data_IF_333405542646
#
_entry.id   IF_333405542646
#
_cell.length_a   1.000
_cell.length_b   1.000
_cell.length_c   1.000
_cell.angle_alpha   90.00
_cell.angle_beta   90.00
_cell.angle_gamma   90.00
#
_symmetry.space_group_name_H-M   'P 1'
#
loop_
_entity.id
_entity.type
_entity.pdbx_description
1 polymer ?
#
# COMPACT_ATOMS: atom_id res chain seq x y z
N UNK A 1 1.50 -18.96 19.52
CA UNK A 1 1.82 -17.42 19.82
C UNK A 1 2.18 -16.94 17.74
N UNK A 2 1.73 -15.87 17.57
CA UNK A 2 1.65 -15.49 16.20
C UNK A 2 2.88 -14.95 16.27
N UNK A 3 4.22 -14.84 15.21
CA UNK A 3 5.33 -13.93 14.71
C UNK A 3 4.81 -13.54 13.28
N UNK A 4 5.43 -11.87 13.52
CA UNK A 4 5.20 -11.69 12.27
C UNK A 4 6.32 -10.72 11.82
N UNK A 5 6.56 -11.91 10.43
CA UNK A 5 8.27 -10.92 9.98
C UNK A 5 7.75 -10.45 8.50
N UNK A 6 8.11 -8.59 9.15
CA UNK A 6 7.80 -8.03 7.63
C UNK A 6 8.69 -7.92 6.82
N UNK A 7 7.90 -7.66 5.18
CA UNK A 7 8.70 -7.67 4.12
C UNK A 7 8.39 -6.15 3.82
N UNK A 8 9.15 -5.74 2.83
CA UNK A 8 9.18 -4.70 2.14
C UNK A 8 8.11 -3.12 2.90
N UNK A 9 7.86 -2.03 2.24
CA UNK A 9 7.32 -0.98 2.29
C UNK A 9 5.75 -1.10 3.48
N UNK A 10 5.67 -0.14 3.62
CA UNK A 10 4.53 0.39 4.83
C UNK A 10 3.33 -0.47 4.89
N UNK A 11 2.84 -0.01 2.93
CA UNK A 11 1.54 -0.92 3.03
C UNK A 11 1.26 -2.50 2.64
N UNK A 12 2.85 -3.36 2.45
CA UNK A 12 3.00 -4.26 2.92
C UNK A 12 2.99 -4.98 3.98
N UNK A 13 3.65 -3.88 4.89
CA UNK A 13 3.59 -4.54 6.41
C UNK A 13 2.07 -4.01 7.34
N UNK A 14 1.54 -3.38 6.75
CA UNK A 14 -0.14 -3.36 6.95
C UNK A 14 -0.70 -4.55 6.62
N UNK A 15 -0.89 -5.01 5.95
CA UNK A 15 -1.01 -6.47 5.23
C UNK A 15 -0.90 -7.40 6.53
N UNK A 16 0.82 -7.65 6.45
CA UNK A 16 1.28 -8.74 7.59
C UNK A 16 1.23 -8.94 8.89
N UNK A 17 0.89 -7.06 9.53
CA UNK A 17 0.59 -7.35 10.75
C UNK A 17 -1.17 -7.47 11.27
N UNK A 18 -2.07 -6.81 10.24
CA UNK A 18 -3.46 -7.36 10.17
C UNK A 18 -3.49 -8.88 10.49
N UNK A 19 -3.10 -9.25 9.28
CA UNK A 19 -3.17 -10.99 9.39
C UNK A 19 -2.94 -11.64 10.66
N UNK A 20 -1.48 -11.08 11.76
CA UNK A 20 -0.68 -12.00 12.66
C UNK A 20 -2.00 -11.34 13.48
N UNK A 21 -1.86 -9.95 13.74
CA UNK A 21 -3.31 -9.88 14.57
C UNK A 21 -4.43 -10.38 14.31
N UNK A 22 -5.15 -10.68 13.21
CA UNK A 22 -6.48 -11.66 13.05
C UNK A 22 -6.64 -12.75 13.39
N UNK A 23 -5.18 -13.76 13.66
CA UNK A 23 -5.02 -14.68 14.09
C UNK A 23 -4.80 -15.18 15.38
N UNK A 24 -3.78 -13.95 15.73
CA UNK A 24 -3.88 -13.87 17.31
C UNK A 24 -5.06 -13.71 17.71
N UNK A 25 -5.93 -12.81 17.51
CA UNK A 25 -7.65 -13.28 18.21
C UNK A 25 -8.47 -13.51 17.55
N UNK A 26 -8.37 -14.60 16.81
CA UNK A 26 -8.87 -15.66 16.45
C UNK A 26 -8.57 -17.14 17.35
N UNK A 27 -7.29 -16.90 17.33
CA UNK A 27 -6.60 -18.47 17.96
C UNK A 27 -6.44 -18.14 19.43
N UNK A 28 -6.82 -17.25 19.96
CA UNK A 28 -6.51 -16.79 21.81
C UNK A 28 -5.27 -17.13 21.69
N UNK A 29 -4.13 -16.33 20.31
CA UNK A 29 -3.04 -16.50 20.41
C UNK A 29 -2.12 -15.04 21.20
N UNK A 30 -0.85 -15.18 21.23
CA UNK A 30 -0.23 -14.13 21.84
C UNK A 30 0.19 -13.46 20.26
N UNK A 31 0.85 -12.60 20.13
CA UNK A 31 1.19 -11.53 19.26
C UNK A 31 2.37 -10.74 19.00
N UNK A 32 3.47 -11.36 18.11
CA UNK A 32 4.70 -10.75 18.18
C UNK A 32 4.67 -10.29 17.16
N UNK A 33 5.05 -8.61 17.04
CA UNK A 33 5.35 -7.97 16.22
C UNK A 33 5.62 -6.57 16.15
N UNK A 34 6.82 -6.09 15.56
CA UNK A 34 7.03 -4.82 15.23
C UNK A 34 6.12 -3.78 15.13
N UNK A 35 6.32 -2.22 16.08
CA UNK A 35 5.35 -1.82 15.64
C UNK A 35 5.33 -0.87 14.31
N UNK A 36 4.43 -0.59 13.48
CA UNK A 36 4.20 0.50 12.87
C UNK A 36 4.47 1.25 13.01
N UNK A 37 5.68 2.65 12.51
CA UNK A 37 5.49 3.98 12.58
C UNK A 37 4.48 4.60 12.38
N UNK A 38 3.80 5.00 13.37
CA UNK A 38 2.87 6.40 13.35
C UNK A 38 1.62 5.62 13.45
N UNK A 39 1.52 4.71 13.93
CA UNK A 39 0.19 3.54 14.22
C UNK A 39 0.45 2.86 15.51
N UNK A 40 0.36 4.15 16.46
CA UNK A 40 0.89 3.90 18.24
C UNK A 40 0.07 2.01 18.56
N UNK A 41 -1.52 2.16 18.05
CA UNK A 41 -1.96 0.95 18.41
C UNK A 41 -1.52 -0.54 18.00
N UNK A 42 -0.24 -0.36 17.24
CA UNK A 42 0.38 -1.59 16.67
C UNK A 42 1.31 -2.20 17.05
N UNK A 43 1.79 -1.44 18.40
CA UNK A 43 2.60 -2.00 19.13
C UNK A 43 2.35 -3.39 20.26
N UNK A 44 2.95 -4.45 19.77
CA UNK A 44 2.93 -5.57 20.83
C UNK A 44 3.94 -6.48 20.76
N UNK A 45 4.56 -6.41 21.96
CA UNK A 45 5.43 -7.13 22.06
C UNK A 45 5.96 -7.88 23.45
N UNK A 46 5.77 -9.20 23.37
CA UNK A 46 5.66 -10.34 24.27
C UNK A 46 7.44 -10.39 24.68
N UNK A 47 7.59 -10.12 26.13
CA UNK A 47 8.58 -10.59 26.89
C UNK A 47 8.54 -11.98 27.34
N UNK A 48 9.65 -12.84 27.40
CA UNK A 48 10.17 -14.01 27.94
C UNK A 48 9.62 -14.94 27.25
N UNK A 49 8.92 -15.00 26.36
CA UNK A 49 8.63 -16.14 25.10
C UNK A 49 9.91 -16.97 24.38
N UNK A 50 9.63 -18.52 25.12
CA UNK A 50 10.96 -19.42 24.69
C UNK A 50 10.89 -20.24 23.02
N UNK A 51 12.21 -19.79 22.03
CA UNK A 51 12.44 -20.07 21.08
C UNK A 51 11.65 -21.90 20.99
N UNK A 52 11.60 -22.46 21.97
CA UNK A 52 11.55 -24.15 21.14
C UNK A 52 10.51 -24.42 21.03
N UNK A 53 9.36 -24.14 20.94
CA UNK A 53 7.95 -24.20 20.31
C UNK A 53 8.23 -24.76 18.78
N UNK A 54 7.39 -25.52 18.31
CA UNK A 54 7.24 -26.18 16.89
C UNK A 54 7.10 -24.57 16.46
N UNK A 55 7.62 -24.95 15.05
CA UNK A 55 7.30 -23.64 14.19
C UNK A 55 6.03 -24.10 13.01
N UNK A 56 5.27 -23.54 12.86
CA UNK A 56 4.52 -23.47 11.42
C UNK A 56 4.70 -21.74 10.70
N UNK A 57 5.21 -22.40 9.22
CA UNK A 57 5.80 -21.48 8.48
C UNK A 57 4.18 -21.21 7.52
N UNK A 58 3.75 -19.72 7.80
CA UNK A 58 2.90 -19.38 6.88
C UNK A 58 3.73 -18.52 5.27
N UNK A 59 3.37 -18.91 4.94
CA UNK A 59 4.00 -17.92 3.47
C UNK A 59 2.81 -17.93 2.28
N UNK A 60 3.61 -16.70 1.49
CA UNK A 60 3.02 -16.73 0.04
C UNK A 60 1.36 -15.40 0.65
N UNK A 61 0.41 -15.75 -0.45
CA UNK A 61 -0.76 -15.05 -0.35
C UNK A 61 -1.71 -15.65 0.19
N UNK A 62 -1.77 -17.36 -0.16
CA UNK A 62 -2.96 -17.63 0.59
C UNK A 62 -3.06 -18.40 2.16
N UNK A 63 -3.35 -18.42 2.49
CA UNK A 63 -3.50 -19.08 3.94
C UNK A 63 -4.53 -20.64 3.81
N UNK A 64 -4.45 -21.52 4.50
CA UNK A 64 -5.65 -22.51 4.52
C UNK A 64 -5.99 -22.26 6.03
N UNK A 65 -7.33 -21.98 6.24
CA UNK A 65 -7.71 -21.47 7.21
C UNK A 65 -8.15 -22.93 8.12
N UNK A 66 -8.65 -23.50 7.18
CA UNK A 66 -9.53 -24.95 8.13
C UNK A 66 -8.03 -25.48 8.39
N UNK A 67 -6.68 -25.68 7.95
CA UNK A 67 -6.01 -26.28 8.48
C UNK A 67 -5.21 -25.56 9.46
N UNK A 68 -5.22 -23.87 9.55
CA UNK A 68 -4.45 -23.51 10.55
C UNK A 68 -5.43 -23.32 12.29
N UNK A 69 -6.95 -23.47 11.81
CA UNK A 69 -7.98 -23.69 12.90
C UNK A 69 -7.26 -25.20 13.33
N UNK A 70 -7.99 -26.03 12.83
CA UNK A 70 -7.74 -27.34 13.22
C UNK A 70 -6.27 -28.07 14.11
N UNK A 71 -5.60 -27.01 14.34
CA UNK A 71 -4.47 -27.43 14.77
C UNK A 71 -4.09 -26.38 16.11
N UNK A 72 -4.55 -26.65 17.22
CA UNK A 72 -5.20 -25.54 18.39
C UNK A 72 -4.09 -26.34 19.20
N UNK A 73 -3.00 -27.20 18.78
CA UNK A 73 -1.41 -27.13 19.91
C UNK A 73 -1.09 -25.43 20.14
N UNK A 74 -0.15 -25.50 21.15
CA UNK A 74 0.45 -24.37 21.58
C UNK A 74 1.60 -24.55 20.92
N UNK A 75 1.66 -23.74 19.71
CA UNK A 75 2.43 -23.69 18.62
C UNK A 75 3.13 -22.22 18.32
N UNK A 76 3.81 -22.02 17.83
CA UNK A 76 4.83 -20.60 17.06
C UNK A 76 4.42 -21.07 15.72
N UNK A 77 3.27 -19.57 15.03
CA UNK A 77 3.14 -19.72 13.76
C UNK A 77 3.74 -18.46 13.24
N UNK A 78 4.62 -18.63 12.59
CA UNK A 78 5.28 -17.49 11.49
C UNK A 78 4.54 -17.17 10.40
N UNK A 79 4.49 -15.92 10.19
CA UNK A 79 4.01 -15.41 8.65
C UNK A 79 4.88 -14.53 8.38
N UNK A 80 5.80 -14.96 6.78
CA UNK A 80 6.29 -14.49 6.31
C UNK A 80 6.37 -14.42 4.52
N UNK A 81 5.14 -13.83 4.65
CA UNK A 81 4.34 -14.09 3.04
C UNK A 81 3.82 -12.64 2.83
N UNK A 82 2.97 -12.12 2.04
CA UNK A 82 2.59 -10.87 1.40
C UNK A 82 0.88 -10.89 1.77
N UNK A 83 0.18 -11.77 1.90
CA UNK A 83 -1.15 -11.91 2.03
C UNK A 83 -2.05 -10.73 1.77
N UNK A 84 -2.16 -10.19 0.21
CA UNK A 84 -2.92 -9.34 -0.06
C UNK A 84 -4.40 -9.55 -0.37
N UNK A 85 -5.21 -10.20 0.27
CA UNK A 85 -6.52 -10.88 -0.44
C UNK A 85 -7.61 -10.02 0.86
N UNK A 86 -8.59 -9.32 0.10
CA UNK A 86 -9.55 -8.35 0.61
C UNK A 86 -10.26 -9.24 1.39
N UNK A 87 -10.57 -10.69 1.15
CA UNK A 87 -11.06 -11.61 1.59
C UNK A 87 -10.86 -11.39 3.53
N UNK A 88 -9.53 -11.82 3.74
CA UNK A 88 -9.22 -11.97 4.67
C UNK A 88 -9.40 -10.63 5.81
N UNK A 89 -9.81 -9.79 5.67
CA UNK A 89 -9.77 -8.21 6.01
C UNK A 89 -11.01 -7.73 6.49
N UNK A 90 -11.69 -7.93 5.32
CA UNK A 90 -13.26 -7.30 4.99
C UNK A 90 -13.74 -7.44 6.77
N UNK A 91 -14.13 -8.83 6.90
CA UNK A 91 -14.82 -8.46 8.45
C UNK A 91 -14.52 -8.25 9.43
N UNK A 92 -13.21 -7.83 9.10
CA UNK A 92 -12.32 -7.09 10.47
C UNK A 92 -12.35 -5.94 10.33
N UNK A 93 -13.24 -5.02 9.31
CA UNK A 93 -12.35 -4.00 8.87
C UNK A 93 -12.80 -3.01 10.19
N UNK A 94 -13.69 -2.88 11.04
CA UNK A 94 -13.61 -2.07 12.08
C UNK A 94 -12.92 -1.99 12.99
N UNK A 95 -12.82 -3.12 13.10
CA UNK A 95 -10.96 -3.54 14.35
C UNK A 95 -10.02 -3.25 13.89
N UNK A 96 -9.74 -3.27 12.36
CA UNK A 96 -8.31 -2.81 11.45
C UNK A 96 -8.68 -1.33 11.69
N UNK A 97 -9.39 -0.35 11.58
CA UNK A 97 -9.57 0.62 11.24
C UNK A 97 -9.27 1.34 12.92
N UNK A 98 -9.47 0.48 13.82
CA UNK A 98 -8.72 1.03 15.40
C UNK A 98 -7.27 0.89 15.60
N UNK A 99 -6.70 -0.65 14.89
CA UNK A 99 -5.34 -1.08 15.11
C UNK A 99 -4.75 0.00 14.32
N UNK A 100 -4.68 0.45 13.17
CA UNK A 100 -4.06 1.14 12.25
C UNK A 100 -4.74 2.77 11.88
N UNK A 101 -5.05 2.97 13.53
CA UNK A 101 -5.40 5.00 13.62
C UNK A 101 -4.10 5.22 13.70
N UNK A 102 -4.02 6.22 13.19
CA UNK A 102 -2.74 7.50 12.77
C UNK A 102 -2.35 7.92 13.99
N UNK A 103 -1.30 8.22 14.44
CA UNK A 103 -0.88 9.03 15.45
C UNK A 103 -1.97 10.36 15.83
N UNK A 104 -2.48 10.43 16.27
CA UNK A 104 -3.21 12.36 16.40
C UNK A 104 -2.40 13.86 16.48
N UNK A 105 -0.69 13.33 16.49
CA UNK A 105 0.24 14.05 15.95
C UNK A 105 0.24 14.42 14.46
N UNK A 106 0.28 13.36 13.72
CA UNK A 106 -0.24 13.58 12.14
C UNK A 106 -1.32 14.64 11.44
N UNK A 107 -1.14 15.57 11.19
CA UNK A 107 -1.40 16.51 10.25
C UNK A 107 -1.97 16.23 9.03
N UNK A 108 -3.13 16.84 8.71
CA UNK A 108 -3.69 16.18 7.20
C UNK A 108 -4.48 17.97 6.88
N UNK A 109 -4.34 18.14 5.57
CA UNK A 109 -5.00 19.41 5.69
C UNK A 109 -7.00 19.07 5.28
N UNK A 110 -7.26 19.67 6.34
CA UNK A 110 -8.91 19.63 6.49
C UNK A 110 -9.60 19.58 4.96
N UNK A 111 -8.64 20.43 4.08
CA UNK A 111 -9.72 20.47 2.73
C UNK A 111 -10.09 18.92 2.47
N UNK A 112 -11.71 18.75 2.20
CA UNK A 112 -12.02 17.87 1.80
C UNK A 112 -11.98 17.51 0.16
N UNK A 113 -10.91 17.21 -0.38
CA UNK A 113 -10.71 16.93 -1.75
C UNK A 113 -11.61 16.41 -2.47
N UNK A 114 -11.96 16.60 -3.82
CA UNK A 114 -12.99 15.98 -4.29
C UNK A 114 -12.40 14.77 -5.21
N UNK A 115 -11.44 14.74 -6.12
CA UNK A 115 -10.85 12.99 -5.95
C UNK A 115 -9.30 13.21 -5.94
N UNK A 116 -8.99 11.92 -5.57
CA UNK A 116 -7.66 11.63 -4.78
C UNK A 116 -6.89 11.14 -6.07
N UNK A 117 -6.21 11.19 -6.57
CA UNK A 117 -5.43 9.99 -7.79
C UNK A 117 -3.95 10.21 -7.10
N UNK A 118 -4.24 8.82 -7.28
CA UNK A 118 -2.65 7.93 -6.25
C UNK A 118 -1.93 7.88 -7.38
N UNK A 119 -0.85 8.13 -8.05
CA UNK A 119 0.47 8.03 -9.39
C UNK A 119 1.58 7.76 -8.57
N UNK A 120 1.65 6.63 -8.73
CA UNK A 120 2.98 5.79 -8.38
C UNK A 120 3.65 5.38 -9.77
N UNK A 121 4.81 5.96 -9.47
CA UNK A 121 5.70 6.23 -10.77
C UNK A 121 7.35 5.50 -10.25
N UNK A 122 8.43 5.81 -9.51
CA UNK A 122 9.59 5.84 -9.05
C UNK A 122 10.02 4.59 -9.46
N UNK A 123 9.74 3.13 -8.83
CA UNK A 123 10.49 1.87 -8.72
C UNK A 123 9.17 1.06 -10.05
N UNK A 124 8.13 1.95 -10.27
CA UNK A 124 7.23 0.65 -10.87
C UNK A 124 7.44 1.10 -12.72
N UNK A 125 7.86 2.39 -12.86
CA UNK A 125 8.16 2.61 -14.19
C UNK A 125 9.47 1.61 -14.73
N UNK A 126 10.18 1.23 -13.89
CA UNK A 126 11.73 0.57 -13.83
C UNK A 126 10.84 -1.22 -14.05
N UNK A 127 9.60 -1.59 -12.97
CA UNK A 127 9.33 -2.67 -13.06
C UNK A 127 8.42 -3.14 -14.27
N UNK A 128 8.18 -1.60 -14.96
CA UNK A 128 6.88 -2.37 -16.00
C UNK A 128 5.10 -2.17 -15.28
N UNK A 129 5.47 -1.18 -14.23
CA UNK A 129 4.11 -1.56 -13.57
C UNK A 129 3.48 -0.20 -13.65
N UNK A 130 3.92 0.80 -13.85
CA UNK A 130 3.06 1.93 -13.88
C UNK A 130 2.13 1.99 -14.94
N UNK A 131 1.02 2.70 -14.83
CA UNK A 131 -0.32 2.94 -15.52
C UNK A 131 -0.59 3.91 -16.15
N UNK A 132 -0.56 3.69 -17.62
CA UNK A 132 -0.78 4.46 -18.99
C UNK A 132 -1.72 6.04 -18.08
N UNK A 133 -1.49 6.63 -18.73
CA UNK A 133 -2.47 8.22 -18.57
C UNK A 133 -3.72 7.68 -18.68
N UNK A 134 -3.67 7.01 -20.27
CA UNK A 134 -5.43 6.56 -20.47
C UNK A 134 -6.45 5.80 -19.50
N UNK A 135 -6.07 5.27 -18.53
CA UNK A 135 -6.18 4.76 -17.30
C UNK A 135 -6.75 6.06 -16.55
N UNK A 136 -6.07 6.81 -15.94
CA UNK A 136 -5.96 7.75 -14.91
C UNK A 136 -7.33 8.83 -15.35
N UNK A 137 -6.68 9.14 -16.87
CA UNK A 137 -7.57 9.59 -17.54
C UNK A 137 -9.39 9.69 -18.06
N UNK A 138 -9.32 8.36 -18.02
CA UNK A 138 -11.03 7.42 -17.89
C UNK A 138 -11.60 7.15 -16.92
N UNK A 139 -10.83 6.73 -15.75
CA UNK A 139 -11.27 7.06 -14.06
C UNK A 139 -11.66 8.02 -13.60
N UNK A 140 -10.70 9.66 -14.30
CA UNK A 140 -11.25 10.88 -13.96
C UNK A 140 -12.44 11.43 -14.30
N UNK A 141 -12.89 10.86 -15.54
CA UNK A 141 -14.37 11.25 -16.50
C UNK A 141 -14.76 10.52 -15.87
N UNK A 142 -14.72 9.22 -15.47
CA UNK A 142 -15.88 8.37 -15.06
C UNK A 142 -16.53 8.78 -13.31
N UNK A 143 -15.68 9.36 -12.46
CA UNK A 143 -15.37 9.47 -11.23
C UNK A 143 -15.67 11.09 -11.22
N UNK A 144 -16.00 11.90 -12.49
CA UNK A 144 -16.24 13.55 -12.43
C UNK A 144 -16.83 14.24 -13.58
N UNK A 145 -17.68 12.96 -13.86
CA UNK A 145 -18.48 13.31 -15.12
C UNK A 145 -19.20 15.28 -15.31
N UNK A 146 -19.22 15.72 -13.95
CA UNK A 146 -19.50 17.08 -14.48
C UNK A 146 -18.72 18.34 -13.87
N UNK A 147 -16.64 17.93 -13.63
CA UNK A 147 -16.04 18.06 -13.65
C UNK A 147 -15.44 18.49 -11.68
N UNK A 148 -14.83 18.66 -11.25
CA UNK A 148 -14.32 18.99 -10.39
C UNK A 148 -13.26 19.31 -9.17
N UNK A 149 -12.69 19.23 -8.60
CA UNK A 149 -10.96 19.62 -8.19
C UNK A 149 -10.57 18.22 -8.18
N UNK A 150 -9.15 18.49 -8.66
CA UNK A 150 -8.11 17.28 -8.55
C UNK A 150 -7.01 17.56 -7.58
N UNK A 151 -6.79 16.22 -6.84
CA UNK A 151 -5.92 16.71 -6.51
C UNK A 151 -4.65 15.31 -6.98
N UNK A 152 -3.00 15.07 -6.63
CA UNK A 152 -2.54 14.20 -7.16
C UNK A 152 -1.84 14.05 -5.98
N UNK A 153 -1.38 12.18 -5.40
CA UNK A 153 -0.85 12.37 -4.58
C UNK A 153 0.11 11.23 -5.40
N UNK A 154 1.47 11.53 -5.20
CA UNK A 154 2.92 10.65 -5.95
C UNK A 154 3.82 10.67 -5.28
N UNK A 155 4.45 9.46 -5.28
CA UNK A 155 6.27 9.16 -4.89
C UNK A 155 6.92 10.01 -5.82
N UNK A 156 6.66 10.78 -6.82
CA UNK A 156 7.89 11.72 -7.59
C UNK A 156 6.77 12.70 -8.27
N UNK A 157 6.86 13.99 -7.64
CA UNK A 157 6.32 15.21 -8.10
C UNK A 157 7.02 15.49 -9.28
N UNK A 158 7.66 15.60 -9.86
CA UNK A 158 8.60 15.74 -10.60
C UNK A 158 8.75 15.25 -11.85
N UNK A 159 8.56 14.02 -11.75
CA UNK A 159 8.00 13.02 -13.52
C UNK A 159 7.41 14.03 -13.84
N UNK A 160 7.55 13.86 -15.59
CA UNK A 160 7.25 14.58 -16.27
C UNK A 160 5.80 13.92 -16.44
N UNK A 161 5.52 12.48 -15.93
CA UNK A 161 4.55 12.12 -17.14
C UNK A 161 3.15 13.25 -16.03
N UNK A 162 3.58 13.75 -15.14
CA UNK A 162 2.37 14.39 -14.52
C UNK A 162 1.41 15.51 -15.33
N UNK A 163 2.61 16.29 -16.41
CA UNK A 163 1.86 16.91 -17.24
C UNK A 163 1.21 16.12 -18.02
N UNK A 164 0.64 15.36 -18.29
CA UNK A 164 -0.57 14.88 -18.88
C UNK A 164 -2.01 14.71 -18.27
N UNK A 165 -1.93 15.18 -16.87
CA UNK A 165 -3.12 15.65 -16.15
C UNK A 165 -3.18 17.10 -16.09
N UNK A 166 -2.69 18.25 -17.37
CA UNK A 166 -2.79 19.16 -17.43
C UNK A 166 -4.08 20.07 -17.56
N UNK A 167 -5.25 19.11 -18.40
CA UNK A 167 -6.69 19.28 -18.72
C UNK A 167 -7.21 19.01 -17.57
N UNK A 168 -6.99 18.69 -16.40
CA UNK A 168 -7.66 18.27 -15.13
C UNK A 168 -7.25 19.48 -14.11
N UNK A 169 -5.88 20.44 -14.33
CA UNK A 169 -5.48 21.09 -13.32
C UNK A 169 -5.64 20.65 -12.17
N UNK A 170 -4.57 19.52 -11.84
CA UNK A 170 -4.53 19.53 -10.22
C UNK A 170 -3.96 20.06 -9.68
N UNK A 171 -4.19 19.71 -7.63
CA UNK A 171 -3.13 20.19 -7.22
C UNK A 171 -2.35 18.96 -7.27
N UNK A 172 -0.92 19.10 -6.83
CA UNK A 172 -0.51 17.89 -5.65
C UNK A 172 0.01 18.18 -4.35
N UNK A 173 -0.48 17.36 -4.15
CA UNK A 173 -0.64 16.90 -2.67
C UNK A 173 1.23 16.69 -2.12
N UNK A 174 1.35 17.05 -0.65
CA UNK A 174 3.10 16.88 -0.56
C UNK A 174 2.96 16.49 1.15
N UNK A 175 3.40 15.70 1.42
CA UNK A 175 3.40 15.50 2.65
C UNK A 175 4.15 13.80 2.82
N UNK A 176 4.47 13.62 4.13
CA UNK A 176 4.66 12.33 4.75
C UNK A 176 3.91 11.29 4.00
N UNK A 177 4.46 9.92 3.80
CA UNK A 177 3.30 9.37 4.00
C UNK A 177 2.09 8.70 5.03
N UNK A 178 2.40 8.65 6.20
CA UNK A 178 1.34 9.44 6.95
C UNK A 178 0.15 10.31 6.98
N UNK A 179 0.55 11.19 6.31
CA UNK A 179 0.02 12.30 5.74
C UNK A 179 -1.00 12.59 4.61
N UNK A 180 -0.13 11.49 3.46
CA UNK A 180 -0.74 11.27 2.50
C UNK A 180 -1.99 10.13 2.42
N UNK A 181 -1.45 9.13 3.78
CA UNK A 181 -2.50 8.32 3.57
C UNK A 181 -3.33 8.68 4.27
N UNK A 182 -3.73 9.80 5.43
CA UNK A 182 -4.71 10.41 6.01
C UNK A 182 -5.50 11.56 5.17
N UNK A 183 -4.28 12.11 4.40
CA UNK A 183 -5.18 13.02 3.06
C UNK A 183 -5.92 11.99 1.86
N UNK A 184 -5.65 11.07 1.40
CA UNK A 184 -6.69 10.12 0.68
C UNK A 184 -7.69 9.65 1.49
N UNK A 185 -7.39 9.04 2.53
CA UNK A 185 -8.76 7.94 3.17
C UNK A 185 -9.96 9.46 3.54
N UNK A 186 -9.78 10.88 3.82
CA UNK A 186 -10.35 11.75 4.02
C UNK A 186 -11.36 12.15 2.82
N UNK A 187 -10.94 11.81 1.53
CA UNK A 187 -11.08 12.17 0.21
C UNK A 187 -12.51 11.02 -0.26
N UNK A 188 -13.68 11.89 -1.05
CA UNK A 188 -15.29 11.18 -1.18
C UNK A 188 -14.48 10.46 -2.16
N UNK A 189 -13.51 10.46 -3.26
CA UNK A 189 -13.04 9.55 -4.25
C UNK A 189 -11.79 9.27 -4.45
N UNK A 190 -11.38 8.33 -4.71
CA UNK A 190 -10.40 7.83 -5.19
C UNK A 190 -9.58 7.31 -6.77
N UNK A 191 -8.80 7.53 -7.25
CA UNK A 191 -8.19 6.85 -8.32
C UNK A 191 -7.15 5.99 -7.71
N UNK A 192 -6.59 4.50 -7.92
CA UNK A 192 -5.77 4.01 -7.36
C UNK A 192 -4.84 3.35 -8.56
N UNK A 193 -3.48 3.34 -8.27
CA UNK A 193 -2.70 2.75 -8.70
C UNK A 193 -2.47 1.25 -8.43
N UNK A 194 -1.68 0.27 -9.04
CA UNK A 194 -1.54 -0.84 -8.33
C UNK A 194 -0.66 -0.93 -7.66
N UNK A 195 -1.02 -0.64 -6.16
CA UNK A 195 -0.41 -0.18 -5.13
C UNK A 195 -0.77 -0.75 -3.76
N UNK A 196 -0.64 -1.28 -3.39
CA UNK A 196 -0.81 -1.62 -1.66
C UNK A 196 -0.46 -0.21 -0.52
N UNK A 197 -0.08 0.54 -1.01
CA UNK A 197 -0.09 2.09 -0.15
C UNK A 197 -1.51 2.56 -0.50
N UNK A 198 -1.61 2.66 -1.78
CA UNK A 198 -3.06 3.35 -1.71
C UNK A 198 -4.30 2.65 -1.67
N UNK A 199 -4.06 1.09 -1.68
CA UNK A 199 -5.57 0.45 -1.02
C UNK A 199 -5.63 0.90 0.38
N UNK A 200 -4.94 1.16 0.72
CA UNK A 200 -5.33 1.58 2.66
C UNK A 200 -6.18 2.13 2.67
N UNK A 201 -5.90 3.64 1.93
CA UNK A 201 -6.46 4.89 2.90
C UNK A 201 -8.22 4.63 2.06
N UNK A 202 -8.45 3.59 0.79
CA UNK A 202 -9.84 3.29 0.02
C UNK A 202 -10.33 2.80 0.95
N UNK A 203 -9.51 1.85 1.72
CA UNK A 203 -9.75 0.47 2.62
C UNK A 203 -10.26 1.27 4.29
N UNK A 204 -9.40 1.86 4.66
CA UNK A 204 -9.46 2.64 6.23
C UNK A 204 -10.87 3.42 6.12
N UNK A 205 -10.55 4.13 4.69
CA UNK A 205 -11.30 6.03 4.72
C UNK A 205 -12.80 5.29 4.78
N UNK A 206 -13.67 6.50 4.31
CA UNK A 206 -15.02 6.32 4.23
C UNK A 206 -15.31 7.17 2.80
N UNK A 207 -14.43 6.68 2.06
CA UNK A 207 -14.45 7.05 0.70
C UNK A 207 -15.50 6.22 0.22
N UNK A 208 -16.48 7.21 -0.65
CA UNK A 208 -17.59 6.53 -1.24
C UNK A 208 -17.42 5.58 -2.80
N UNK A 209 -16.28 5.97 -3.99
CA UNK A 209 -16.01 5.91 -4.98
C UNK A 209 -14.71 5.64 -5.31
N UNK A 210 -13.97 3.93 -5.53
CA UNK A 210 -13.11 4.29 -6.21
C UNK A 210 -12.82 3.30 -7.33
N UNK A 211 -11.71 4.01 -7.96
CA UNK A 211 -11.58 3.79 -9.71
C UNK A 211 -10.25 2.56 -8.79
N UNK A 212 -10.49 1.67 -9.47
CA UNK A 212 -8.70 0.75 -9.66
C UNK A 212 -8.32 0.23 -10.93
N UNK A 213 -7.36 0.09 -11.23
CA UNK A 213 -6.78 -0.71 -12.31
C UNK A 213 -7.17 -1.73 -12.54
N UNK A 214 -7.26 -2.56 -14.01
CA UNK A 214 -7.09 -4.06 -14.03
C UNK A 214 -6.31 -4.11 -14.93
N UNK A 215 -4.86 -4.26 -14.60
CA UNK A 215 -4.00 -3.95 -15.45
C UNK A 215 -3.40 -5.48 -16.77
N UNK A 216 -3.07 -5.22 -17.45
CA UNK A 216 -2.43 -6.78 -18.25
C UNK A 216 -1.22 -7.32 -17.79
N UNK A 217 -0.46 -6.34 -17.03
CA UNK A 217 0.61 -7.18 -16.27
C UNK A 217 0.55 -6.34 -14.99
N UNK A 218 2.09 -6.81 -14.04
CA UNK A 218 2.00 -6.17 -12.71
C UNK A 218 1.45 -6.53 -11.53
N UNK A 219 1.36 -6.09 -10.38
CA UNK A 219 0.91 -6.90 -9.40
C UNK A 219 -0.53 -6.84 -9.09
N UNK A 220 -1.74 -6.63 -9.67
CA UNK A 220 -3.24 -6.26 -10.03
C UNK A 220 -3.28 -7.30 -11.30
N UNK A 221 -2.53 -7.70 -12.15
CA UNK A 221 -3.48 -8.45 -12.96
C UNK A 221 -3.53 -9.62 -12.97
N UNK A 222 -4.44 -10.17 -13.67
CA UNK A 222 -5.15 -11.21 -13.62
C UNK A 222 -4.20 -12.87 -14.02
N UNK A 223 -3.09 -12.01 -14.74
CA UNK A 223 -2.25 -12.78 -15.49
C UNK A 223 -0.49 -12.78 -14.54
N UNK A 224 -0.89 -13.00 -13.51
CA UNK A 224 0.21 -11.99 -12.82
C UNK A 224 1.01 -12.92 -12.49
N UNK A 225 2.32 -12.70 -11.90
CA UNK A 225 3.63 -13.06 -11.55
C UNK A 225 3.49 -13.35 -9.51
N UNK A 226 2.64 -13.04 -9.65
CA UNK A 226 1.53 -13.21 -8.04
C UNK A 226 1.05 -13.75 -7.81
N UNK A 227 0.93 -15.05 -7.73
CA UNK A 227 -0.89 -15.70 -7.87
C UNK A 227 -1.54 -15.43 -6.35
N UNK A 228 -2.54 -15.29 -6.43
CA UNK A 228 -3.41 -15.04 -5.65
C UNK A 228 -3.14 -13.51 -4.46
N UNK A 229 -3.27 -12.39 -5.40
CA UNK A 229 -3.55 -11.42 -5.06
C UNK A 229 -4.73 -11.20 -5.27
N UNK A 230 -5.78 -10.91 -4.41
CA UNK A 230 -7.22 -10.38 -4.63
C UNK A 230 -7.45 -8.90 -3.45
N UNK A 231 -7.42 -7.78 -4.04
CA UNK A 231 -7.45 -6.84 -3.22
C UNK A 231 -8.68 -5.78 -4.09
N UNK A 232 -9.40 -6.29 -4.66
CA UNK A 232 -10.70 -5.55 -5.35
C UNK A 232 -11.65 -6.26 -4.39
N UNK A 233 -12.09 -4.95 -4.01
CA UNK A 233 -13.80 -4.48 -3.21
C UNK A 233 -14.85 -4.81 -4.41
N UNK A 234 -15.26 -5.34 -4.62
CA UNK A 234 -16.31 -5.96 -6.07
C UNK A 234 -17.24 -4.81 -5.94
N UNK A 235 -18.03 -4.80 -4.80
CA UNK A 235 -19.32 -4.28 -4.28
C UNK A 235 -19.00 -2.26 -4.33
N UNK A 236 -17.59 -1.98 -4.37
CA UNK A 236 -17.50 -0.66 -3.89
C UNK A 236 -16.30 -0.10 -5.58
N UNK A 237 -15.53 -1.09 -5.59
CA UNK A 237 -14.74 -0.27 -6.84
C UNK A 237 -14.91 -0.65 -7.78
N UNK A 238 -14.74 0.52 -9.05
CA UNK A 238 -14.89 1.00 -10.37
C UNK A 238 -13.80 0.14 -10.96
N UNK A 239 -13.98 -1.18 -11.35
CA UNK A 239 -12.64 -1.46 -12.06
C UNK A 239 -12.49 -1.11 -13.73
N UNK A 240 -11.41 -0.58 -14.27
CA UNK A 240 -11.11 -0.14 -15.53
C UNK A 240 -9.72 -1.03 -16.24
N UNK A 241 -10.54 -1.46 -17.43
CA UNK A 241 -8.83 -2.11 -17.90
C UNK A 241 -8.34 -1.44 -18.00
N UNK A 242 -6.69 -1.84 -18.33
CA UNK A 242 -5.90 -0.76 -18.64
C UNK A 242 -4.60 -1.73 -19.37
N UNK A 243 -4.06 -1.00 -20.79
CA UNK A 243 -2.70 -1.53 -21.12
C UNK A 243 -1.76 -1.65 -20.32
N UNK A 244 -0.70 -2.23 -20.92
CA UNK A 244 1.05 -1.84 -20.12
C UNK A 244 1.48 -0.74 -20.69
N UNK A 245 2.45 0.22 -19.53
CA UNK A 245 2.96 1.11 -19.79
C UNK A 245 4.03 0.99 -20.19
N UNK A 246 4.43 2.27 -21.76
CA UNK A 246 5.77 2.39 -22.20
C UNK A 246 5.71 3.95 -21.49
N UNK A 247 7.22 3.49 -20.95
CA UNK A 247 7.72 5.27 -21.02
C UNK A 247 8.09 6.03 -21.76
N UNK A 248 8.17 7.15 -22.10
CA UNK A 248 8.53 8.12 -23.36
C UNK A 248 9.79 7.96 -22.86
N UNK A 249 10.50 8.79 -23.63
CA UNK A 249 11.91 9.15 -23.66
C UNK A 249 12.12 10.26 -23.00
N UNK A 250 11.57 11.06 -22.45
CA UNK A 250 11.44 12.07 -21.12
C UNK A 250 11.58 11.35 -19.87
N UNK A 251 10.40 10.80 -19.59
CA UNK A 251 10.33 9.74 -18.90
C UNK A 251 11.46 8.83 -18.45
N UNK A 252 11.79 8.10 -19.71
CA UNK A 252 12.71 6.92 -19.15
C UNK A 252 14.35 8.21 -18.72
N UNK A 253 14.75 9.03 -19.69
CA UNK A 253 15.89 9.97 -19.05
C UNK A 253 15.58 10.69 -17.72
N UNK A 254 14.61 10.63 -17.26
CA UNK A 254 14.05 11.68 -15.76
C UNK A 254 14.30 10.27 -15.03
N UNK A 255 13.88 8.85 -15.00
CA UNK A 255 14.16 7.67 -14.19
C UNK A 255 15.88 7.46 -13.97
N UNK A 256 16.53 7.44 -14.92
CA UNK A 256 17.66 7.40 -14.87
C UNK A 256 18.26 8.28 -14.35
N UNK A 257 18.47 9.75 -14.57
CA UNK A 257 18.75 10.36 -13.66
C UNK A 257 18.41 10.70 -12.04
N UNK A 258 17.16 9.65 -11.84
CA UNK A 258 16.94 9.39 -9.99
C UNK A 258 17.74 8.12 -9.95
N UNK A 259 17.90 7.42 -10.19
CA UNK A 259 18.17 6.20 -10.23
C UNK A 259 20.04 6.25 -9.99
N UNK A 260 20.55 7.57 -10.87
CA UNK A 260 21.80 8.08 -10.66
C UNK A 260 22.20 8.48 -9.56
N UNK A 261 21.47 9.62 -9.23
CA UNK A 261 21.24 10.34 -8.02
C UNK A 261 21.50 9.47 -6.69
N UNK A 262 20.30 8.34 -6.78
CA UNK A 262 20.08 7.82 -5.58
C UNK A 262 21.33 7.00 -5.24
N UNK A 263 21.80 6.45 -6.55
CA UNK A 263 23.23 5.59 -6.10
C UNK A 263 24.40 6.42 -5.65
N UNK A 264 24.39 7.64 -6.09
CA UNK A 264 26.00 8.90 -5.87
C UNK A 264 25.52 8.77 -3.95
N UNK A 265 24.02 9.01 -3.86
CA UNK A 265 24.10 9.38 -2.24
C UNK A 265 24.12 8.05 -1.40
N UNK A 266 23.65 6.71 -2.01
CA UNK A 266 23.83 5.87 -1.33
C UNK A 266 26.06 5.55 -1.25
N UNK A 267 25.99 6.04 -2.22
CA UNK A 267 27.73 5.87 -2.27
C UNK A 267 28.05 6.85 -0.96
N UNK A 268 27.69 7.90 -0.88
CA UNK A 268 28.58 9.32 -0.26
C UNK A 268 28.05 8.75 1.35
N UNK A 269 26.55 8.45 1.80
CA UNK A 269 26.49 7.61 2.88
C UNK A 269 27.59 6.61 3.58
N UNK A 270 28.04 5.84 2.21
CA UNK A 270 28.54 4.44 2.83
C UNK A 270 30.12 5.05 3.29
N UNK A 271 30.67 5.88 2.38
CA UNK A 271 31.96 6.77 2.54
C UNK A 271 32.26 7.21 3.94
N UNK A 272 31.38 7.87 4.38
CA UNK A 272 31.11 9.01 5.30
C UNK A 272 30.83 8.00 6.22
N UNK A 273 30.37 7.07 6.38
CA UNK A 273 29.86 6.03 7.94
C UNK A 273 28.60 7.15 8.44
N UNK A 274 28.09 7.51 7.81
CA UNK A 274 26.72 8.04 8.37
C UNK A 274 25.79 7.18 8.25
N UNK A 275 25.21 7.15 9.35
CA UNK A 275 23.91 6.07 9.69
C UNK A 275 23.02 6.20 8.94
N UNK A 276 22.10 5.06 8.18
CA UNK A 276 21.20 5.05 7.23
C UNK A 276 19.72 5.63 7.49
N UNK A 277 20.17 6.88 8.43
CA UNK A 277 18.37 7.14 8.70
C UNK A 277 18.11 8.37 7.60
N UNK A 278 17.29 7.13 6.58
CA UNK A 278 16.60 8.15 5.83
C UNK A 278 16.36 7.10 4.24
N UNK A 279 15.84 6.68 4.66
CA UNK A 279 14.84 5.87 2.92
C UNK A 279 13.82 7.10 3.30
N UNK A 280 14.02 8.38 2.09
CA UNK A 280 12.64 9.00 1.43
C UNK A 280 11.81 7.51 1.13
N UNK A 281 10.57 8.26 0.97
CA UNK A 281 9.40 7.67 0.84
C UNK A 281 9.97 7.02 -0.61
#
# INVERSE_FOLDING_TARGET
MIDVRYRNRLGNRMFQYCLGRILAEELDFALQADALPGFPNTRQKIEGLSLEEPEQLLSGQKIDWDEVRADRSHRRIVLDGWFQRYEYYRPWRREIRQWLAIDPAVQAPEIKPGVVVHVRRTDYVQMRWALPFSYYDEALETLLPHGGPVWIVTDDSHDPFLRHFSKWKPKIFRGSPLETMLFMSRSSKLVLSQSTFGWWPAFLGDVESVACPLPQSGIWSAATEFPGIDLIERDRFICLPCTDYRPTRLESAHQLKRQVHRRLVEIAIRSLNLPLVLQPP
#
